data_IF_672675945030
#
_entry.id   IF_672675945030
#
_cell.length_a   1.000
_cell.length_b   1.000
_cell.length_c   1.000
_cell.angle_alpha   90.00
_cell.angle_beta   90.00
_cell.angle_gamma   90.00
#
_symmetry.space_group_name_H-M   'P 1'
#
loop_
_entity.id
_entity.type
_entity.pdbx_description
1 polymer ?
#
# COMPACT_ATOMS: atom_id res chain seq x y z
N UNK A 1 53.28 -21.74 -9.40
CA UNK A 1 52.06 -20.38 -9.35
C UNK A 1 50.74 -20.74 -9.83
N UNK A 2 50.32 -20.78 -11.14
CA UNK A 2 49.24 -21.10 -12.02
C UNK A 2 48.03 -21.80 -11.03
N UNK A 3 48.71 -23.16 -10.53
CA UNK A 3 47.70 -24.31 -10.22
C UNK A 3 46.94 -23.72 -8.81
N UNK A 4 47.98 -22.71 -8.18
CA UNK A 4 47.19 -21.92 -6.68
C UNK A 4 46.27 -21.54 -6.87
N UNK A 5 46.17 -20.74 -7.49
CA UNK A 5 45.43 -19.76 -8.36
C UNK A 5 44.11 -20.40 -8.57
N UNK A 6 44.00 -21.14 -9.46
CA UNK A 6 42.68 -21.76 -9.98
C UNK A 6 42.09 -22.66 -8.89
N UNK A 7 43.36 -23.32 -8.12
CA UNK A 7 42.23 -23.71 -6.76
C UNK A 7 41.46 -22.75 -6.14
N UNK A 8 42.29 -21.75 -5.59
CA UNK A 8 41.57 -20.47 -4.61
C UNK A 8 40.37 -19.63 -6.00
N UNK A 9 40.33 -19.76 -7.12
CA UNK A 9 39.32 -19.21 -7.40
C UNK A 9 37.93 -20.33 -7.33
N UNK A 10 38.69 -21.69 -7.83
CA UNK A 10 37.36 -22.24 -7.55
C UNK A 10 36.57 -22.82 -6.08
N UNK A 11 37.41 -22.61 -5.15
CA UNK A 11 36.87 -22.37 -4.05
C UNK A 11 36.07 -21.55 -3.49
N UNK A 12 36.26 -19.90 -4.04
CA UNK A 12 35.52 -19.20 -3.78
C UNK A 12 34.26 -18.85 -4.37
N UNK A 13 34.42 -19.15 -5.67
CA UNK A 13 32.89 -19.70 -6.63
C UNK A 13 31.89 -20.57 -6.17
N UNK A 14 32.73 -22.12 -5.09
CA UNK A 14 31.88 -22.60 -4.35
C UNK A 14 31.24 -22.11 -3.67
N UNK A 15 31.91 -21.45 -2.71
CA UNK A 15 31.34 -20.55 -1.42
C UNK A 15 30.81 -19.45 -1.98
N UNK A 16 31.26 -18.80 -2.91
CA UNK A 16 29.58 -17.54 -3.66
C UNK A 16 28.34 -18.49 -3.86
N UNK A 17 28.53 -19.85 -4.76
CA UNK A 17 27.15 -20.54 -5.14
C UNK A 17 26.12 -21.27 -3.58
N UNK A 18 27.28 -21.47 -2.31
CA UNK A 18 26.77 -21.94 -1.28
C UNK A 18 25.64 -20.73 -0.54
N UNK A 19 26.50 -19.33 -0.42
CA UNK A 19 25.80 -18.04 0.23
C UNK A 19 24.92 -17.43 -0.71
N UNK A 20 24.85 -17.46 -2.16
CA UNK A 20 23.84 -17.63 -3.24
C UNK A 20 22.66 -18.42 -2.89
N UNK A 21 22.33 -19.58 -2.46
CA UNK A 21 21.59 -20.53 -2.10
C UNK A 21 21.08 -20.09 -0.69
N UNK A 22 21.92 -20.29 0.37
CA UNK A 22 22.15 -19.84 1.82
C UNK A 22 20.86 -18.62 2.25
N UNK A 23 21.41 -17.66 1.48
CA UNK A 23 21.73 -16.76 2.26
C UNK A 23 19.81 -15.93 1.67
N UNK A 24 19.29 -16.43 0.52
CA UNK A 24 17.56 -15.93 0.13
C UNK A 24 16.86 -16.52 1.19
N UNK A 25 16.85 -17.93 1.60
CA UNK A 25 16.29 -18.24 2.31
C UNK A 25 16.29 -18.40 3.84
N UNK A 26 17.90 -18.20 4.21
CA UNK A 26 17.76 -17.66 5.82
C UNK A 26 17.49 -16.38 6.15
N UNK A 27 17.33 -15.36 4.82
CA UNK A 27 16.80 -14.08 4.48
C UNK A 27 14.95 -13.87 4.99
N UNK A 28 15.05 -15.11 4.00
CA UNK A 28 13.09 -15.25 3.71
C UNK A 28 12.53 -15.74 5.28
N UNK A 29 13.32 -17.20 5.68
CA UNK A 29 12.77 -17.24 7.26
C UNK A 29 13.23 -16.08 8.30
N UNK A 30 14.21 -15.47 8.41
CA UNK A 30 14.61 -14.77 9.52
C UNK A 30 13.16 -13.63 8.80
N UNK A 31 12.99 -12.84 8.21
CA UNK A 31 12.34 -11.67 7.75
C UNK A 31 10.56 -12.52 8.22
N UNK A 32 9.74 -13.64 7.76
CA UNK A 32 9.05 -14.38 8.18
C UNK A 32 9.18 -14.06 9.19
N UNK A 33 9.81 -14.69 10.11
CA UNK A 33 10.17 -14.77 11.56
C UNK A 33 9.33 -13.61 12.40
N UNK A 34 10.55 -12.78 11.90
CA UNK A 34 10.54 -11.13 13.10
C UNK A 34 9.17 -10.50 12.43
N UNK A 35 9.19 -10.37 10.92
CA UNK A 35 8.49 -9.11 10.34
C UNK A 35 7.48 -9.80 9.53
N UNK A 36 6.61 -10.51 9.84
CA UNK A 36 5.48 -11.58 9.29
C UNK A 36 4.67 -10.65 8.00
N UNK A 37 4.46 -9.41 8.46
CA UNK A 37 3.29 -8.40 8.16
C UNK A 37 4.44 -7.91 6.70
N UNK A 38 5.62 -7.11 6.96
CA UNK A 38 6.30 -6.70 6.13
C UNK A 38 6.51 -7.35 5.44
N UNK A 39 7.16 -8.66 5.27
CA UNK A 39 7.76 -9.73 4.74
C UNK A 39 6.67 -10.30 3.57
N UNK A 40 5.23 -9.72 3.99
CA UNK A 40 4.05 -10.58 3.07
C UNK A 40 3.55 -9.01 2.51
N UNK A 41 4.43 -8.21 2.51
CA UNK A 41 4.13 -6.30 1.65
C UNK A 41 2.99 -5.66 2.12
N UNK A 42 2.90 -5.59 3.69
CA UNK A 42 1.79 -5.26 4.15
C UNK A 42 0.16 -4.95 3.45
N UNK A 43 -0.06 -6.82 3.67
CA UNK A 43 -1.78 -6.91 3.24
C UNK A 43 -2.45 -5.86 4.09
N UNK A 44 -3.49 -5.06 3.20
CA UNK A 44 -4.60 -4.09 3.67
C UNK A 44 -6.02 -5.22 3.66
N UNK A 45 -6.42 -5.11 5.13
CA UNK A 45 -7.50 -6.34 4.73
C UNK A 45 -9.17 -5.21 5.08
N UNK A 46 -10.10 -5.65 4.49
CA UNK A 46 -11.71 -5.23 4.44
C UNK A 46 -12.45 -6.45 4.90
N UNK A 47 -13.35 -6.64 5.77
CA UNK A 47 -14.01 -7.48 5.87
C UNK A 47 -13.22 -9.07 6.04
N UNK A 48 -12.14 -9.23 6.28
CA UNK A 48 -10.90 -10.41 6.90
C UNK A 48 -10.64 -11.04 4.70
N UNK A 49 -10.81 -9.90 4.00
CA UNK A 49 -10.61 -9.91 2.39
C UNK A 49 -9.41 -9.25 2.59
N UNK A 50 -8.25 -9.73 1.68
CA UNK A 50 -7.26 -8.67 1.24
C UNK A 50 -7.70 -7.56 -0.26
N UNK A 51 -7.54 -6.36 -0.24
CA UNK A 51 -7.82 -5.62 -0.85
C UNK A 51 -6.99 -4.76 -1.27
N UNK A 52 -6.04 -4.91 -0.71
CA UNK A 52 -4.67 -4.10 -1.63
C UNK A 52 -3.16 -4.40 -0.64
N UNK A 53 -2.43 -3.82 -1.05
CA UNK A 53 -0.84 -3.66 -0.06
C UNK A 53 -0.36 -1.97 0.10
N UNK A 54 0.03 -1.42 1.39
CA UNK A 54 -0.01 -0.41 1.68
C UNK A 54 1.35 0.38 1.44
N UNK A 55 1.89 -0.21 0.26
CA UNK A 55 3.06 0.19 -0.23
C UNK A 55 2.52 0.65 -1.96
N UNK A 56 1.64 0.07 -2.72
CA UNK A 56 0.44 -0.33 -3.78
C UNK A 56 -0.59 0.55 -3.77
N UNK A 57 -0.46 1.23 -4.83
CA UNK A 57 -1.85 2.42 -4.59
C UNK A 57 -2.75 1.39 -5.69
N UNK A 58 -4.02 1.44 -4.92
CA UNK A 58 -5.37 0.71 -5.23
C UNK A 58 -6.43 2.36 -5.91
N UNK A 59 -5.98 1.87 -7.64
CA UNK A 59 -6.40 2.59 -8.39
C UNK A 59 -8.37 2.21 -8.26
N UNK A 60 -8.71 3.13 -7.83
CA UNK A 60 -10.51 2.72 -7.65
C UNK A 60 -11.03 3.76 -8.39
N UNK A 61 -10.05 5.02 -8.63
CA UNK A 61 -10.68 5.96 -10.15
C UNK A 61 -11.96 5.76 -10.27
N UNK A 62 -12.80 6.48 -8.95
CA UNK A 62 -14.24 6.67 -8.97
C UNK A 62 -14.23 8.01 -8.18
N UNK A 63 -15.54 8.49 -8.94
CA UNK A 63 -15.86 9.46 -7.72
C UNK A 63 -16.18 9.38 -6.15
N UNK A 64 -15.95 9.67 -5.58
CA UNK A 64 -16.35 9.56 -3.76
C UNK A 64 -14.85 8.96 -3.80
N UNK A 65 -14.16 8.51 -3.74
CA UNK A 65 -13.07 8.08 -3.31
C UNK A 65 -11.30 8.80 -3.44
N UNK A 66 -10.57 8.81 -2.73
CA UNK A 66 -9.44 9.46 -2.77
C UNK A 66 -8.16 9.29 -3.87
N UNK A 67 -8.03 9.99 -4.22
CA UNK A 67 -6.88 9.78 -5.26
C UNK A 67 -5.30 9.96 -5.06
N UNK A 68 -4.37 8.85 -5.42
CA UNK A 68 -2.80 9.17 -5.38
C UNK A 68 -2.57 10.67 -6.43
N UNK A 69 -1.68 11.48 -5.86
CA UNK A 69 -1.18 12.82 -6.79
C UNK A 69 0.01 12.27 -7.88
N UNK A 70 0.77 11.45 -7.03
CA UNK A 70 2.16 11.30 -8.22
C UNK A 70 1.91 10.06 -9.47
N UNK A 71 2.18 10.44 -10.31
CA UNK A 71 2.30 10.03 -11.59
C UNK A 71 2.86 8.58 -11.84
N UNK A 72 4.23 8.87 -11.44
CA UNK A 72 5.11 7.99 -11.79
C UNK A 72 5.51 6.72 -11.04
N UNK A 73 5.04 6.48 -9.75
CA UNK A 73 4.61 5.22 -9.21
C UNK A 73 3.19 5.19 -8.46
N UNK A 74 3.62 3.71 -8.56
CA UNK A 74 2.17 3.45 -7.74
C UNK A 74 1.89 3.41 -6.15
N UNK A 75 2.22 4.63 -5.81
CA UNK A 75 2.80 4.74 -4.97
C UNK A 75 0.89 6.22 -4.23
N UNK A 76 0.49 5.19 -3.05
CA UNK A 76 -0.35 5.48 -2.39
C UNK A 76 -0.78 6.25 -1.42
N UNK A 77 0.77 7.45 -1.31
CA UNK A 77 1.24 8.67 -0.20
C UNK A 77 1.04 9.36 -1.04
N UNK A 78 0.06 10.58 -0.32
CA UNK A 78 -0.02 12.07 -0.72
C UNK A 78 0.49 12.90 0.96
N UNK A 79 0.36 14.24 0.45
CA UNK A 79 0.73 15.03 1.68
C UNK A 79 -1.09 15.07 2.00
N UNK A 80 -1.14 15.68 3.52
CA UNK A 80 -1.96 15.89 4.19
C UNK A 80 -2.43 17.22 3.28
N UNK A 81 -2.33 17.95 3.30
CA UNK A 81 -2.87 19.41 2.89
C UNK A 81 -3.35 18.65 1.35
N UNK A 82 -2.91 17.67 0.40
CA UNK A 82 -3.83 17.39 -0.73
C UNK A 82 -4.60 16.51 -0.56
N UNK A 83 -4.78 15.57 0.49
CA UNK A 83 -5.99 15.08 1.24
C UNK A 83 -6.97 16.18 1.36
N UNK A 84 -6.39 16.77 2.13
CA UNK A 84 -7.78 18.00 2.48
C UNK A 84 -8.45 18.63 1.28
N UNK A 85 -7.24 19.11 0.60
CA UNK A 85 -7.89 19.25 -0.91
C UNK A 85 -9.18 18.71 -1.84
N UNK A 86 -8.25 17.14 -1.73
CA UNK A 86 -9.25 16.21 -1.85
C UNK A 86 -10.56 15.89 -1.42
N UNK A 87 -10.77 16.39 -0.06
CA UNK A 87 -11.55 16.13 1.15
C UNK A 87 -12.74 17.33 0.60
N UNK A 88 -12.33 17.99 0.50
CA UNK A 88 -13.30 19.14 0.37
C UNK A 88 -13.80 19.18 -1.34
N UNK A 89 -13.12 18.44 -2.25
CA UNK A 89 -13.88 18.18 -3.75
C UNK A 89 -14.83 16.82 -3.35
N UNK A 90 -14.28 16.00 -2.47
CA UNK A 90 -15.15 15.16 -2.28
C UNK A 90 -16.76 15.11 -1.02
N UNK A 91 -16.78 16.45 -0.52
CA UNK A 91 -17.46 17.09 0.02
C UNK A 91 -18.40 17.67 -1.01
N UNK A 92 -18.41 18.09 -1.75
CA UNK A 92 -18.74 19.15 -2.69
C UNK A 92 -19.88 18.22 -3.83
N UNK A 93 -18.98 17.56 -4.19
CA UNK A 93 -18.92 16.33 -4.81
C UNK A 93 -20.06 15.17 -5.04
N UNK A 94 -19.79 14.57 -3.62
CA UNK A 94 -20.64 13.19 -3.28
C UNK A 94 -20.85 13.82 -2.29
N UNK A 95 -21.05 14.89 -1.40
CA UNK A 95 -21.81 14.73 -0.23
C UNK A 95 -21.27 14.29 1.18
N UNK A 96 -20.32 14.11 0.94
CA UNK A 96 -19.56 13.77 1.87
C UNK A 96 -19.42 14.28 3.13
N UNK A 97 -19.73 14.04 4.54
CA UNK A 97 -19.83 15.12 5.72
C UNK A 97 -17.91 15.81 5.60
N UNK A 98 -17.86 16.49 5.31
CA UNK A 98 -16.45 17.17 5.42
C UNK A 98 -15.90 17.10 7.22
N UNK A 99 -16.54 17.50 8.18
CA UNK A 99 -16.06 16.55 9.70
C UNK A 99 -15.69 15.03 9.49
N UNK A 100 -16.31 14.10 9.07
CA UNK A 100 -15.75 12.95 8.37
C UNK A 100 -14.61 12.66 7.83
N UNK A 101 -14.19 13.08 6.97
CA UNK A 101 -13.33 13.45 6.14
C UNK A 101 -11.90 13.95 6.57
N UNK A 102 -12.32 15.18 7.65
CA UNK A 102 -11.26 15.36 8.24
C UNK A 102 -10.39 14.57 8.86
N UNK A 103 -11.73 14.03 10.07
CA UNK A 103 -11.05 12.72 11.25
C UNK A 103 -10.73 12.10 10.31
N UNK A 104 -11.15 11.47 9.13
CA UNK A 104 -10.63 10.41 8.29
C UNK A 104 -9.10 10.85 7.85
N UNK A 105 -8.55 11.87 7.65
CA UNK A 105 -7.07 12.16 6.96
C UNK A 105 -6.60 12.33 8.32
N UNK A 106 -6.85 12.68 9.46
CA UNK A 106 -5.66 13.10 10.24
C UNK A 106 -5.95 11.94 11.36
N UNK A 107 -6.49 11.24 11.43
CA UNK A 107 -6.47 9.20 12.03
C UNK A 107 -5.31 8.45 11.71
N UNK A 108 -5.00 8.79 10.19
CA UNK A 108 -4.07 7.98 9.26
C UNK A 108 -3.41 9.20 8.70
N UNK A 109 -2.65 10.33 8.95
CA UNK A 109 -2.00 11.11 9.06
C UNK A 109 -1.15 10.66 9.95
N UNK A 110 0.54 10.55 9.43
CA UNK A 110 1.71 10.36 9.74
C UNK A 110 2.69 11.34 9.67
N UNK A 111 4.06 11.91 10.37
CA UNK A 111 4.78 12.41 10.34
C UNK A 111 6.27 12.24 9.84
N UNK A 112 6.24 11.51 8.56
CA UNK A 112 7.40 11.34 7.93
C UNK A 112 8.91 11.69 8.72
N UNK A 113 9.83 10.84 9.10
CA UNK A 113 10.99 10.98 9.76
C UNK A 113 12.24 11.89 8.99
N UNK A 114 12.34 11.36 7.39
CA UNK A 114 13.40 12.09 6.95
C UNK A 114 12.73 13.21 6.20
N UNK A 115 11.79 13.54 5.62
CA UNK A 115 10.95 14.76 5.44
C UNK A 115 10.58 15.94 6.31
N UNK A 116 10.11 15.50 7.34
CA UNK A 116 9.41 16.13 8.29
C UNK A 116 7.39 16.57 7.93
N UNK A 117 7.45 15.89 6.20
CA UNK A 117 6.56 16.13 6.51
C UNK A 117 4.63 15.49 6.88
N UNK A 118 3.65 16.20 7.06
CA UNK A 118 2.80 15.36 7.43
C UNK A 118 1.90 14.30 6.04
N UNK A 119 2.05 13.14 5.97
CA UNK A 119 1.81 12.57 4.63
C UNK A 119 0.59 11.07 5.35
N UNK A 120 -0.13 10.57 4.15
CA UNK A 120 -1.25 9.85 4.43
C UNK A 120 -1.30 8.87 3.41
N UNK A 121 -1.62 8.12 3.60
CA UNK A 121 -1.78 6.98 3.29
C UNK A 121 -3.37 6.32 2.38
N UNK A 122 -3.29 6.83 0.99
CA UNK A 122 -4.76 6.83 0.61
C UNK A 122 -5.54 5.67 0.16
N UNK A 123 -5.03 4.71 0.14
CA UNK A 123 -5.70 2.85 0.66
C UNK A 123 -6.36 2.68 1.46
N UNK A 124 -5.90 3.00 2.78
CA UNK A 124 -6.11 2.96 4.13
C UNK A 124 -7.34 4.60 4.13
N UNK A 125 -7.14 5.48 4.02
CA UNK A 125 -8.37 6.39 3.40
C UNK A 125 -9.36 6.06 2.51
N UNK A 126 -9.46 5.33 1.54
CA UNK A 126 -10.30 4.65 0.94
C UNK A 126 -10.89 3.34 1.23
N UNK A 127 -10.56 2.56 2.43
CA UNK A 127 -10.87 1.79 3.09
C UNK A 127 -11.56 1.88 4.06
N UNK A 128 -11.72 3.36 5.03
CA UNK A 128 -12.17 3.97 5.63
C UNK A 128 -13.79 4.51 5.16
N UNK A 129 -13.56 4.77 3.93
CA UNK A 129 -14.81 5.66 3.03
C UNK A 129 -15.49 4.42 2.84
N UNK A 130 -14.75 2.91 2.51
CA UNK A 130 -15.66 1.75 2.34
C UNK A 130 -16.41 1.40 3.59
N UNK A 131 -15.66 1.43 4.46
CA UNK A 131 -16.08 0.93 6.13
C UNK A 131 -17.75 2.11 6.21
N UNK A 132 -17.41 3.19 5.92
CA UNK A 132 -18.64 4.38 6.04
C UNK A 132 -19.66 4.04 4.85
N UNK A 133 -19.22 4.02 3.57
CA UNK A 133 -20.46 3.53 2.90
C UNK A 133 -21.15 2.32 2.91
N UNK A 134 -20.34 1.20 3.15
CA UNK A 134 -21.03 -0.27 3.86
C UNK A 134 -22.20 0.28 4.74
N UNK A 135 -22.62 0.98 5.52
CA UNK A 135 -23.37 1.32 6.97
C UNK A 135 -24.25 2.85 6.25
N UNK A 136 -24.04 3.34 5.22
CA UNK A 136 -24.58 4.56 4.95
C UNK A 136 -25.32 4.59 3.02
N UNK A 137 -26.99 3.93 3.48
CA UNK A 137 -28.07 3.67 2.64
C UNK A 137 -27.48 4.92 1.40
N UNK A 138 -27.55 5.88 1.17
CA UNK A 138 -27.00 7.02 0.85
C UNK A 138 -25.60 6.88 -0.21
N UNK A 139 -25.00 6.22 0.19
CA UNK A 139 -23.38 6.25 -0.15
C UNK A 139 -23.44 4.43 -0.59
N UNK A 140 -24.07 3.63 -0.53
CA UNK A 140 -24.09 2.44 -0.90
C UNK A 140 -23.91 2.21 -2.29
N UNK A 141 -24.00 3.26 -3.38
CA UNK A 141 -23.48 2.88 -4.41
C UNK A 141 -22.26 2.87 -4.74
N UNK A 142 -21.51 3.67 -3.90
CA UNK A 142 -20.03 3.98 -3.68
C UNK A 142 -19.37 2.85 -2.99
N UNK A 143 -19.45 2.06 -2.22
CA UNK A 143 -19.24 0.61 -2.03
C UNK A 143 -19.11 -0.24 -2.85
N UNK A 144 -20.60 -0.55 -3.24
CA UNK A 144 -21.15 -1.44 -4.54
C UNK A 144 -19.45 -0.98 -5.40
N UNK A 145 -19.73 -0.07 -6.21
CA UNK A 145 -18.38 -0.10 -7.32
C UNK A 145 -16.83 0.48 -6.97
N UNK A 146 -16.94 0.33 -5.23
CA UNK A 146 -15.56 0.64 -4.93
C UNK A 146 -14.98 -1.02 -4.91
N UNK A 147 -16.03 -1.72 -4.34
CA UNK A 147 -15.81 -3.62 -4.12
C UNK A 147 -15.87 -4.40 -4.99
N UNK A 148 -16.31 -3.72 -6.20
CA UNK A 148 -15.88 -4.15 -7.65
C UNK A 148 -14.75 -4.32 -8.47
N UNK A 149 -14.34 -2.70 -8.00
CA UNK A 149 -13.07 -2.09 -8.87
C UNK A 149 -12.13 -2.98 -8.03
N UNK A 150 -12.27 -3.04 -6.41
CA UNK A 150 -10.58 -4.04 -5.32
C UNK A 150 -11.19 -5.58 -6.22
N UNK A 151 -12.07 -5.94 -6.22
CA UNK A 151 -12.48 -7.36 -6.62
C UNK A 151 -11.51 -7.24 -8.25
N UNK A 152 -12.05 -6.77 -9.30
CA UNK A 152 -11.04 -6.79 -10.66
C UNK A 152 -9.75 -6.44 -10.75
N UNK A 153 -9.14 -5.86 -10.15
CA UNK A 153 -7.98 -5.59 -9.83
C UNK A 153 -6.89 -7.00 -8.74
N UNK A 154 -7.60 -7.17 -7.91
CA UNK A 154 -6.96 -8.24 -7.32
C UNK A 154 -6.69 -9.18 -8.28
N UNK A 155 -8.09 -9.64 -9.14
CA UNK A 155 -7.83 -10.79 -10.59
C UNK A 155 -6.55 -10.23 -11.32
N UNK A 156 -6.51 -8.83 -11.94
CA UNK A 156 -5.58 -8.34 -12.95
C UNK A 156 -4.19 -8.08 -12.64
N UNK A 157 -3.66 -8.57 -11.06
CA UNK A 157 -2.71 -7.58 -10.22
C UNK A 157 -2.98 -6.28 -10.06
N UNK A 158 -2.48 -5.42 -8.93
CA UNK A 158 -2.50 -4.19 -8.55
C UNK A 158 -1.93 -3.24 -9.95
N UNK A 159 -2.46 -3.28 -10.52
CA UNK A 159 -1.64 -2.39 -11.86
C UNK A 159 -2.17 -0.74 -12.07
#
# INVERSE_FOLDING_TARGET
MKVKVLHGAIVALIAFLIVSLILPEAAYYFTLTFFPYQAKGEPIYFNGQIVGYEYIYINISKRGFFNSTESYYLSPIITENEALEQALTLNASVGLPLTYLRSLIYNYSYRDVLTGRSLVNTNFLNVGLLKFYEHHKRFYEYYVKGMQRIYYLNQTGFQ
#
